data_IF_738500043230
#
_entry.id   IF_738500043230
#
_cell.length_a   1.000
_cell.length_b   1.000
_cell.length_c   1.000
_cell.angle_alpha   90.00
_cell.angle_beta   90.00
_cell.angle_gamma   90.00
#
_symmetry.space_group_name_H-M   'P 1'
#
loop_
_entity.id
_entity.type
_entity.pdbx_description
1 polymer ?
#
# COMPACT_ATOMS: atom_id res chain seq x y z
N UNK A 1 0.83 -0.52 6.86
CA UNK A 1 1.78 0.39 5.82
C UNK A 1 3.29 -0.03 5.72
N UNK A 2 3.78 -0.35 6.79
CA UNK A 2 5.07 -0.91 7.18
C UNK A 2 5.75 -2.18 5.73
N UNK A 3 4.71 -2.78 5.55
CA UNK A 3 4.88 -3.20 3.98
C UNK A 3 5.54 -3.07 2.59
N UNK A 4 5.39 -1.42 2.21
CA UNK A 4 4.95 -1.62 1.22
C UNK A 4 6.02 -0.83 0.34
N UNK A 5 7.39 -0.16 1.23
CA UNK A 5 8.61 0.22 0.78
C UNK A 5 9.55 0.22 1.82
N UNK A 6 10.60 -0.52 2.63
CA UNK A 6 11.36 -0.66 3.93
C UNK A 6 11.99 0.92 3.72
N UNK A 7 11.75 1.82 4.62
CA UNK A 7 11.57 3.12 4.70
C UNK A 7 13.48 3.60 4.60
N UNK A 8 14.07 2.42 5.61
CA UNK A 8 15.08 2.63 5.44
C UNK A 8 16.10 2.55 4.00
N UNK A 9 15.86 1.80 2.99
CA UNK A 9 16.30 1.51 1.98
C UNK A 9 16.40 2.96 1.42
N UNK A 10 15.28 3.75 1.55
CA UNK A 10 14.92 5.39 0.65
C UNK A 10 15.33 6.03 1.35
N UNK A 11 15.95 5.95 2.54
CA UNK A 11 16.70 6.92 3.14
C UNK A 11 18.30 7.21 2.35
N UNK A 12 18.66 5.44 2.43
CA UNK A 12 20.20 5.75 2.19
C UNK A 12 20.15 6.19 0.64
N UNK A 13 19.11 5.65 -0.03
CA UNK A 13 19.70 6.29 -1.43
C UNK A 13 19.17 8.20 -1.63
N UNK A 14 18.35 8.39 -1.11
CA UNK A 14 18.45 10.19 -0.65
C UNK A 14 19.80 10.45 -0.05
N UNK A 15 19.61 9.97 0.82
CA UNK A 15 21.19 10.57 1.50
C UNK A 15 22.59 10.11 0.53
N UNK A 16 22.80 9.19 -0.06
CA UNK A 16 23.80 9.16 -1.11
C UNK A 16 23.36 9.84 -2.42
N UNK A 17 22.39 9.83 -3.05
CA UNK A 17 22.13 11.06 -3.89
C UNK A 17 21.32 12.22 -3.51
N UNK A 18 21.42 13.27 -3.21
CA UNK A 18 20.72 14.21 -2.80
C UNK A 18 19.61 14.61 -4.07
N UNK A 19 20.13 14.74 -5.34
CA UNK A 19 19.47 15.10 -6.68
C UNK A 19 18.72 13.95 -7.42
N UNK A 20 18.87 12.84 -6.74
CA UNK A 20 17.66 11.76 -6.98
C UNK A 20 16.61 11.82 -7.07
N UNK A 21 15.52 11.73 -7.90
CA UNK A 21 14.32 11.96 -7.39
C UNK A 21 13.99 10.12 -7.75
N UNK A 22 13.07 9.61 -5.99
CA UNK A 22 12.80 8.11 -5.90
C UNK A 22 11.09 8.04 -7.18
N UNK A 23 10.96 7.42 -7.55
CA UNK A 23 9.90 6.96 -8.33
C UNK A 23 9.22 5.96 -7.70
N UNK A 24 8.41 5.66 -6.66
CA UNK A 24 7.49 4.64 -6.59
C UNK A 24 6.92 4.13 -7.79
N UNK A 25 6.90 2.23 -7.84
CA UNK A 25 5.91 2.15 -9.00
C UNK A 25 4.81 1.09 -8.71
N UNK A 26 3.73 2.03 -8.97
CA UNK A 26 2.15 1.18 -9.06
C UNK A 26 2.24 -0.36 -9.28
N UNK A 27 2.68 -0.99 -10.26
CA UNK A 27 3.31 -2.45 -10.35
C UNK A 27 3.60 -3.22 -9.18
N UNK A 28 4.67 -2.35 -8.80
CA UNK A 28 5.57 -3.79 -7.57
C UNK A 28 4.34 -3.40 -6.21
N UNK A 29 3.88 -2.32 -6.10
CA UNK A 29 2.93 -2.23 -4.52
C UNK A 29 1.94 -3.07 -4.92
N UNK A 30 1.06 -3.20 -6.61
CA UNK A 30 0.04 -3.79 -6.41
C UNK A 30 0.69 -5.64 -6.43
N UNK A 31 1.99 -5.71 -6.88
CA UNK A 31 2.37 -7.13 -6.31
C UNK A 31 2.89 -7.46 -4.81
N UNK A 32 3.25 -6.18 -4.21
CA UNK A 32 3.63 -6.42 -2.54
C UNK A 32 2.04 -6.58 -1.87
N UNK A 33 1.34 -6.27 -2.71
CA UNK A 33 -0.16 -6.28 -2.17
C UNK A 33 -0.77 -7.58 -1.96
N UNK A 34 -0.47 -8.18 -3.50
CA UNK A 34 -0.85 -9.50 -3.58
C UNK A 34 0.04 -10.59 -3.16
N UNK A 35 0.96 -10.64 -2.71
CA UNK A 35 1.78 -11.74 -2.00
C UNK A 35 1.44 -11.28 -0.82
N UNK A 36 1.57 -10.19 -0.26
CA UNK A 36 1.06 -10.38 1.13
C UNK A 36 -0.16 -10.93 1.64
N UNK A 37 -1.11 -10.89 1.11
CA UNK A 37 -2.75 -11.21 0.80
C UNK A 37 -2.59 -12.67 0.22
N UNK A 38 -1.73 -13.12 -0.10
CA UNK A 38 -1.35 -15.04 -0.33
C UNK A 38 -0.36 -15.24 1.12
N UNK A 39 -0.33 -14.70 1.83
CA UNK A 39 0.81 -14.77 3.40
C UNK A 39 -0.40 -14.99 4.38
N UNK A 40 -1.26 -13.83 4.02
CA UNK A 40 -2.24 -13.91 4.75
C UNK A 40 -3.74 -14.87 4.69
N UNK A 41 -3.13 -15.70 3.88
CA UNK A 41 -4.38 -16.82 3.30
C UNK A 41 -5.90 -15.59 2.57
N UNK A 42 -5.63 -14.72 2.42
CA UNK A 42 -6.90 -13.58 1.68
C UNK A 42 -7.14 -13.67 0.62
N UNK A 43 -6.02 -14.07 -0.57
CA UNK A 43 -5.81 -14.33 -2.01
C UNK A 43 -7.19 -14.86 -2.61
N UNK A 44 -7.65 -15.62 -1.91
CA UNK A 44 -8.88 -16.67 -2.28
C UNK A 44 -9.47 -15.58 -2.63
N UNK A 45 -10.08 -15.23 -1.06
CA UNK A 45 -11.01 -14.02 -1.31
C UNK A 45 -10.86 -12.85 -1.87
N UNK A 46 -10.03 -12.36 -1.75
CA UNK A 46 -9.69 -11.77 -3.21
C UNK A 46 -10.01 -11.67 -4.36
N UNK A 47 -9.95 -12.84 -4.82
CA UNK A 47 -9.95 -13.19 -6.35
C UNK A 47 -11.37 -13.25 -6.86
N UNK A 48 -12.27 -13.78 -5.48
CA UNK A 48 -13.67 -14.70 -5.43
C UNK A 48 -14.71 -12.93 -5.15
N UNK A 49 -14.27 -12.58 -4.76
CA UNK A 49 -15.10 -11.22 -4.11
C UNK A 49 -14.87 -9.98 -4.25
N UNK A 50 -15.83 -8.92 -5.17
CA UNK A 50 -15.28 -7.90 -6.24
C UNK A 50 -15.54 -6.84 -5.16
N UNK A 51 -15.98 -6.90 -4.08
CA UNK A 51 -16.20 -5.65 -2.81
C UNK A 51 -14.94 -5.84 -2.04
N UNK A 52 -14.51 -6.85 -1.87
CA UNK A 52 -13.00 -7.06 -1.22
C UNK A 52 -11.68 -6.74 -2.11
N UNK A 53 -11.85 -7.23 -2.94
CA UNK A 53 -11.30 -6.60 -4.49
C UNK A 53 -10.96 -5.63 -4.62
N UNK A 54 -12.03 -4.47 -4.05
CA UNK A 54 -11.99 -2.97 -3.83
C UNK A 54 -11.64 -2.27 -2.66
N UNK A 55 -11.52 -2.60 -1.86
CA UNK A 55 -11.18 -2.38 -0.79
C UNK A 55 -9.73 -2.88 -0.56
N UNK A 56 -9.13 -3.60 -0.88
CA UNK A 56 -7.97 -4.06 -1.32
C UNK A 56 -7.35 -2.93 -2.36
N UNK A 57 -7.52 -2.64 -3.25
CA UNK A 57 -7.55 -1.63 -4.34
C UNK A 57 -7.44 -0.37 -3.51
N UNK A 58 -8.46 0.37 -3.19
CA UNK A 58 -8.56 1.33 -1.81
C UNK A 58 -7.16 1.43 -1.45
N UNK A 59 -6.44 0.68 -0.66
CA UNK A 59 -5.23 0.71 0.23
C UNK A 59 -3.90 1.35 -0.61
N UNK A 60 -4.28 0.61 -1.97
CA UNK A 60 -3.00 0.65 -2.93
C UNK A 60 -3.33 2.00 -3.70
N UNK A 61 -4.21 2.41 -3.10
CA UNK A 61 -4.79 3.91 -3.70
C UNK A 61 -3.73 5.49 -3.33
N UNK A 62 -3.67 4.87 -1.61
CA UNK A 62 -3.49 5.80 -0.50
C UNK A 62 -2.01 6.21 -1.42
N UNK A 63 -0.95 5.65 -1.97
CA UNK A 63 0.42 5.99 -2.61
C UNK A 63 0.34 7.10 -3.80
N UNK A 64 -0.88 7.68 -3.96
CA UNK A 64 -1.58 9.19 -4.60
C UNK A 64 -1.54 10.21 -3.65
N UNK A 65 -1.94 9.86 -2.44
CA UNK A 65 -2.48 11.02 -1.20
C UNK A 65 -1.03 11.65 -0.83
N UNK A 66 -1.15 12.53 -0.85
CA UNK A 66 0.02 13.75 -0.33
C UNK A 66 0.44 13.25 0.88
N UNK A 67 1.53 13.42 1.79
CA UNK A 67 1.97 12.81 2.60
C UNK A 67 1.26 13.82 3.72
N UNK A 68 0.81 15.14 3.48
CA UNK A 68 0.49 16.29 4.54
C UNK A 68 -1.42 15.59 4.58
N UNK A 69 -2.17 14.73 3.86
CA UNK A 69 -3.16 14.38 3.61
C UNK A 69 -3.16 12.84 4.61
N UNK A 70 -2.25 12.38 4.33
CA UNK A 70 -2.69 10.84 4.65
C UNK A 70 -2.86 10.30 5.71
N UNK A 71 -2.74 10.52 6.85
CA UNK A 71 -3.03 10.08 8.16
C UNK A 71 -4.89 10.20 8.00
N UNK A 72 -5.02 10.97 7.57
CA UNK A 72 -6.74 11.66 7.41
C UNK A 72 -7.32 10.61 6.22
N UNK A 73 -6.58 10.58 5.00
CA UNK A 73 -6.92 9.41 4.16
C UNK A 73 -7.33 8.41 4.95
N UNK A 74 -6.09 7.50 5.58
CA UNK A 74 -5.92 6.40 6.19
C UNK A 74 -7.39 6.16 7.40
N UNK A 75 -7.49 7.43 8.40
CA UNK A 75 -8.40 7.20 9.09
C UNK A 75 -9.84 7.12 8.10
N UNK A 76 -10.30 7.75 7.06
CA UNK A 76 -11.62 7.72 6.56
C UNK A 76 -11.36 6.55 5.78
N UNK A 77 -10.64 5.86 5.27
CA UNK A 77 -10.49 4.49 4.80
C UNK A 77 -10.64 3.33 5.67
N UNK A 78 -10.10 3.49 6.98
CA UNK A 78 -10.20 2.22 8.01
C UNK A 78 -11.62 2.05 8.40
N UNK A 79 -12.97 3.27 7.61
CA UNK A 79 -14.18 2.62 8.46
C UNK A 79 -14.74 2.22 7.46
N UNK A 80 -13.86 1.76 6.46
CA UNK A 80 -14.29 1.49 4.68
C UNK A 80 -13.79 -0.18 4.67
N UNK A 81 -12.53 -0.58 5.25
CA UNK A 81 -12.25 -1.79 5.30
C UNK A 81 -12.96 -3.03 6.29
N UNK A 82 -12.65 -3.91 5.77
CA UNK A 82 -12.81 -5.12 6.67
C UNK A 82 -11.86 -5.16 7.71
N UNK A 83 -11.88 -6.03 8.93
CA UNK A 83 -10.48 -5.86 9.90
C UNK A 83 -9.57 -6.53 9.60
N UNK A 84 -9.92 -7.37 8.44
CA UNK A 84 -8.57 -8.04 7.80
C UNK A 84 -7.21 -7.43 6.92
N UNK A 85 -8.19 -6.28 6.70
CA UNK A 85 -7.36 -5.22 5.79
C UNK A 85 -6.93 -3.88 6.87
N UNK A 86 -7.39 -3.69 8.02
CA UNK A 86 -7.18 -2.62 8.94
C UNK A 86 -5.86 -2.80 9.07
#
# INVERSE_FOLDING_TARGET
LHFLFNHYHINIIITAFPDVCLHGCLFHLAQNMRRHLCTVHLFTRYKNDADFALQGKMVIALAFVPTDGLEQAIDNLAGHLPDELQ
#
